data_IF_264768667799
#
_entry.id   IF_264768667799
#
_cell.length_a   1.000
_cell.length_b   1.000
_cell.length_c   1.000
_cell.angle_alpha   90.00
_cell.angle_beta   90.00
_cell.angle_gamma   90.00
#
_symmetry.space_group_name_H-M   'P 1'
#
loop_
_entity.id
_entity.type
_entity.pdbx_description
1 polymer ?
#
# COMPACT_ATOMS: atom_id res chain seq x y z
N UNK A 1 4.62 6.00 17.47
CA UNK A 1 3.69 5.00 16.02
C UNK A 1 2.98 4.18 16.26
N UNK A 2 2.37 3.42 17.11
CA UNK A 2 1.11 2.84 17.43
C UNK A 2 0.02 4.17 17.60
N UNK A 3 -0.11 4.88 18.54
CA UNK A 3 -0.85 6.12 18.33
C UNK A 3 -1.31 6.53 17.28
N UNK A 4 -0.93 6.56 16.22
CA UNK A 4 -0.33 7.54 14.86
C UNK A 4 -1.19 6.23 13.84
N UNK A 5 -1.02 5.16 14.14
CA UNK A 5 -1.79 4.05 13.63
C UNK A 5 -3.24 3.95 13.72
N UNK A 6 -3.24 3.98 15.42
CA UNK A 6 -5.04 4.10 15.65
C UNK A 6 -5.21 5.09 15.28
N UNK A 7 -5.39 6.51 15.35
CA UNK A 7 -5.65 7.46 14.59
C UNK A 7 -5.81 7.70 13.34
N UNK A 8 -4.77 7.20 12.33
CA UNK A 8 -5.10 6.69 11.08
C UNK A 8 -6.06 5.65 10.68
N UNK A 9 -5.78 4.96 11.02
CA UNK A 9 -6.89 3.67 10.90
C UNK A 9 -8.60 3.80 11.35
N UNK A 10 -8.68 4.47 12.29
CA UNK A 10 -9.75 5.39 12.70
C UNK A 10 -10.75 6.16 11.57
N UNK A 11 -10.03 6.22 11.06
CA UNK A 11 -10.47 7.52 9.84
C UNK A 11 -10.93 7.06 8.27
N UNK A 12 -9.82 5.41 8.30
CA UNK A 12 -10.40 4.41 7.51
C UNK A 12 -11.52 4.01 7.51
N UNK A 13 -11.77 3.84 9.01
CA UNK A 13 -13.11 2.89 9.54
C UNK A 13 -14.28 3.94 9.10
N UNK A 14 -14.02 5.21 9.54
CA UNK A 14 -14.88 6.65 8.93
C UNK A 14 -15.72 6.09 7.66
N UNK A 15 -14.81 6.18 7.08
CA UNK A 15 -15.15 6.38 5.30
C UNK A 15 -15.65 4.86 4.91
N UNK A 16 -14.64 3.97 5.62
CA UNK A 16 -15.41 2.68 5.34
C UNK A 16 -17.16 2.61 5.87
N UNK A 17 -17.64 3.66 6.74
CA UNK A 17 -18.92 3.07 7.25
C UNK A 17 -19.76 4.07 6.24
N UNK A 18 -19.21 5.20 5.34
CA UNK A 18 -20.09 5.24 3.79
C UNK A 18 -19.86 5.11 2.95
N UNK A 19 -18.89 3.90 2.44
CA UNK A 19 -19.17 3.62 1.69
C UNK A 19 -20.16 1.92 1.70
N UNK A 20 -21.19 2.40 0.46
CA UNK A 20 -22.22 0.88 0.62
C UNK A 20 -21.31 -0.48 0.46
N UNK A 21 -20.35 -0.13 -0.43
CA UNK A 21 -19.67 -1.26 -1.08
C UNK A 21 -18.79 -2.07 0.13
N UNK A 22 -18.15 -1.77 1.38
CA UNK A 22 -17.74 -1.78 2.39
C UNK A 22 -17.85 -3.44 2.74
N UNK A 23 -17.07 -3.95 3.27
CA UNK A 23 -17.15 -5.13 3.66
C UNK A 23 -17.90 -5.09 5.31
N UNK A 24 -17.19 -4.14 5.79
CA UNK A 24 -17.31 -4.06 7.61
C UNK A 24 -17.54 -2.01 7.82
N UNK A 25 -18.93 -1.74 7.71
CA UNK A 25 -19.03 -0.71 8.07
C UNK A 25 -19.21 0.02 9.70
N UNK A 26 -18.69 -0.85 10.55
CA UNK A 26 -18.66 -0.67 11.70
C UNK A 26 -17.28 0.72 12.18
N UNK A 27 -17.83 1.95 12.51
CA UNK A 27 -16.55 2.49 13.14
C UNK A 27 -15.59 2.11 14.16
N UNK A 28 -14.73 2.34 14.28
CA UNK A 28 -13.30 1.70 15.14
C UNK A 28 -13.13 2.65 15.78
N UNK A 29 -12.53 3.11 17.43
CA UNK A 29 -11.92 3.94 17.74
C UNK A 29 -10.66 3.67 17.54
N UNK A 30 -9.51 4.76 17.63
CA UNK A 30 -8.10 4.50 17.66
C UNK A 30 -7.66 4.03 18.65
N UNK A 31 -8.34 3.85 19.97
CA UNK A 31 -8.15 2.75 21.18
C UNK A 31 -8.24 1.16 20.81
N UNK A 32 -9.35 1.55 20.05
CA UNK A 32 -10.00 -0.22 19.62
C UNK A 32 -8.60 -0.39 18.63
N UNK A 33 -8.18 0.31 17.40
CA UNK A 33 -7.55 -0.55 16.92
C UNK A 33 -6.07 -1.12 17.09
N UNK A 34 -5.66 0.53 17.91
CA UNK A 34 -4.09 0.46 18.51
C UNK A 34 -4.12 -1.46 19.61
N UNK A 35 -4.98 -0.92 20.17
CA UNK A 35 -5.10 -2.41 21.24
C UNK A 35 -5.58 -3.47 21.37
N UNK A 36 -4.72 -4.53 21.50
CA UNK A 36 -4.47 -5.96 20.63
C UNK A 36 -6.02 -6.35 21.86
N UNK A 37 -7.11 -7.06 21.23
CA UNK A 37 -8.27 -8.30 21.94
C UNK A 37 -8.37 -9.59 20.95
N UNK A 38 -9.42 -9.72 21.59
CA UNK A 38 -9.69 -11.21 21.02
C UNK A 38 -10.05 -11.08 19.46
N UNK A 39 -10.31 -10.17 19.10
CA UNK A 39 -11.10 -9.67 18.05
C UNK A 39 -10.32 -9.00 16.86
N UNK A 40 -9.28 -8.25 17.50
CA UNK A 40 -7.99 -7.60 17.93
C UNK A 40 -6.76 -8.34 17.66
N UNK A 41 -6.42 -9.11 16.98
CA UNK A 41 -5.18 -10.34 17.71
C UNK A 41 -3.91 -9.09 17.03
N UNK A 42 -3.07 -9.03 18.00
CA UNK A 42 -1.45 -8.68 17.12
C UNK A 42 -1.08 -10.30 16.47
N UNK A 43 -0.46 -9.55 15.08
CA UNK A 43 -0.10 -10.45 14.12
C UNK A 43 1.23 -10.53 14.09
N UNK A 44 2.03 -9.28 14.32
CA UNK A 44 3.65 -9.10 13.66
C UNK A 44 3.65 -7.39 14.51
N UNK A 45 4.84 -7.79 15.34
CA UNK A 45 4.59 -5.87 15.59
C UNK A 45 5.42 -4.96 14.43
N UNK A 46 4.56 -3.66 14.55
CA UNK A 46 3.87 -3.58 15.08
C UNK A 46 2.03 -3.32 15.14
N UNK A 47 1.87 -4.11 14.30
CA UNK A 47 0.44 -4.45 13.73
C UNK A 47 -0.54 -5.31 14.39
N UNK A 48 -1.81 -4.89 14.27
CA UNK A 48 -2.63 -5.81 14.81
C UNK A 48 -3.82 -6.10 13.75
N UNK A 49 -4.51 -7.06 13.97
CA UNK A 49 -5.90 -7.61 12.96
C UNK A 49 -5.97 -6.17 11.93
N UNK A 50 -6.42 -5.70 12.78
CA UNK A 50 -7.71 -4.00 12.11
C UNK A 50 -6.60 -3.21 11.49
N UNK A 51 -5.16 -3.52 11.58
CA UNK A 51 -4.37 -2.71 10.72
C UNK A 51 -4.23 -3.77 9.33
N UNK A 52 -4.60 -4.96 9.02
CA UNK A 52 -3.83 -5.69 8.10
C UNK A 52 -5.59 -5.70 7.16
N UNK A 53 -4.85 -6.56 5.93
CA UNK A 53 -6.18 -6.31 4.88
C UNK A 53 -7.10 -7.83 5.20
N UNK A 54 -8.31 -7.43 5.02
CA UNK A 54 -9.62 -8.38 5.41
C UNK A 54 -9.73 -9.36 4.22
N UNK A 55 -9.16 -10.48 4.31
CA UNK A 55 -8.97 -11.05 2.74
C UNK A 55 -9.83 -12.24 2.80
N UNK A 56 -10.69 -12.55 3.71
CA UNK A 56 -12.02 -13.78 3.77
C UNK A 56 -13.11 -12.67 3.76
N UNK A 57 -13.65 -11.91 2.48
CA UNK A 57 -14.86 -11.62 2.42
C UNK A 57 -15.11 -11.50 0.57
N UNK A 58 -16.26 -11.26 0.50
CA UNK A 58 -17.26 -12.18 -0.39
C UNK A 58 -17.47 -10.57 -1.18
N UNK A 59 -16.90 -10.13 -2.43
CA UNK A 59 -16.72 -9.28 -2.81
C UNK A 59 -16.23 -9.71 -4.47
N UNK A 60 -17.23 -8.56 -5.81
CA UNK A 60 -16.80 -8.68 -6.88
C UNK A 60 -17.00 -7.22 -7.37
N UNK A 61 -16.15 -7.14 -8.58
CA UNK A 61 -16.01 -5.62 -9.42
C UNK A 61 -15.92 -5.90 -10.86
N UNK A 62 -16.14 -5.05 -11.20
CA UNK A 62 -16.27 -5.07 -13.10
C UNK A 62 -15.79 -3.84 -13.51
N UNK A 63 -15.22 -3.75 -14.33
CA UNK A 63 -14.64 -2.42 -15.33
C UNK A 63 -14.94 -2.81 -16.48
N UNK A 64 -15.47 -1.76 -17.22
CA UNK A 64 -15.64 -1.71 -19.18
C UNK A 64 -14.88 -1.00 -19.34
N UNK A 65 -13.90 -1.46 -20.50
CA UNK A 65 -12.73 -0.04 -21.16
C UNK A 65 -13.02 -0.58 -21.93
N UNK A 66 -12.85 0.11 -23.24
CA UNK A 66 -13.70 0.58 -24.54
C UNK A 66 -12.96 2.13 -25.04
N UNK A 67 -12.41 1.98 -26.59
CA UNK A 67 -12.09 3.66 -26.90
C UNK A 67 -13.37 4.34 -27.27
N UNK A 68 -12.73 5.54 -26.74
CA UNK A 68 -13.76 6.71 -27.44
C UNK A 68 -15.10 6.70 -28.70
N UNK A 69 -14.49 6.10 -29.46
CA UNK A 69 -15.28 5.63 -31.10
C UNK A 69 -15.81 4.34 -30.40
N UNK A 70 -15.88 3.50 -30.08
CA UNK A 70 -16.83 2.37 -29.49
C UNK A 70 -17.52 3.05 -28.37
N UNK A 71 -17.37 4.12 -27.54
CA UNK A 71 -18.29 4.31 -26.40
C UNK A 71 -19.43 5.20 -27.22
N UNK A 72 -19.13 5.51 -28.42
CA UNK A 72 -20.09 6.72 -29.32
C UNK A 72 -20.62 5.66 -30.25
N UNK A 73 -20.12 4.99 -30.96
CA UNK A 73 -21.04 3.98 -31.41
C UNK A 73 -21.79 3.08 -30.78
N UNK A 74 -21.84 2.93 -29.07
CA UNK A 74 -22.64 2.60 -28.41
C UNK A 74 -23.84 3.22 -27.64
N UNK A 75 -23.50 4.51 -27.85
CA UNK A 75 -24.11 6.15 -27.09
C UNK A 75 -23.83 5.55 -25.67
N UNK A 76 -22.67 5.99 -25.43
CA UNK A 76 -22.46 6.09 -23.88
C UNK A 76 -22.76 7.08 -23.30
N UNK A 77 -23.47 7.78 -22.85
CA UNK A 77 -23.59 9.14 -22.54
C UNK A 77 -21.91 9.64 -21.82
N UNK A 78 -21.62 10.80 -22.19
CA UNK A 78 -20.22 11.36 -21.40
C UNK A 78 -19.99 10.92 -20.27
N UNK A 79 -21.53 11.43 -19.21
CA UNK A 79 -21.83 11.52 -17.88
C UNK A 79 -21.07 10.20 -17.46
N UNK A 80 -21.35 9.27 -17.91
CA UNK A 80 -20.37 8.06 -17.77
C UNK A 80 -19.02 7.42 -17.84
N UNK A 81 -18.58 8.54 -18.59
CA UNK A 81 -17.02 7.85 -18.92
C UNK A 81 -16.35 8.95 -18.08
N UNK A 82 -15.48 8.24 -18.00
CA UNK A 82 -14.02 8.62 -17.12
C UNK A 82 -12.73 8.39 -17.89
N UNK A 83 -11.68 8.70 -17.68
CA UNK A 83 -10.49 8.56 -18.42
C UNK A 83 -9.86 8.03 -17.49
N UNK A 84 -8.39 7.07 -17.82
CA UNK A 84 -6.75 7.04 -17.37
C UNK A 84 -6.20 7.89 -18.06
N UNK A 85 -5.65 8.89 -17.34
CA UNK A 85 -4.61 10.18 -17.79
C UNK A 85 -3.22 9.54 -18.03
N UNK A 86 -2.50 9.06 -16.50
CA UNK A 86 -1.20 8.38 -16.53
C UNK A 86 -1.46 7.05 -15.92
N UNK A 87 -0.49 6.19 -16.02
CA UNK A 87 -0.40 5.14 -15.30
C UNK A 87 1.32 5.07 -15.31
N UNK A 88 1.76 4.42 -14.15
CA UNK A 88 3.30 4.06 -13.90
C UNK A 88 3.00 2.39 -13.33
N UNK A 89 4.49 1.98 -13.45
CA UNK A 89 4.61 0.42 -12.80
C UNK A 89 5.84 0.28 -13.16
N UNK A 90 6.23 -0.85 -11.82
CA UNK A 90 7.54 -1.58 -11.47
C UNK A 90 6.90 -2.64 -11.24
N UNK A 91 7.91 -3.83 -11.57
CA UNK A 91 7.80 -4.98 -11.21
C UNK A 91 9.43 -5.92 -11.57
N UNK A 92 10.11 -5.40 -9.87
CA UNK A 92 11.20 -5.87 -9.54
C UNK A 92 11.45 -6.67 -8.06
N UNK A 93 11.12 -7.75 -8.66
CA UNK A 93 10.74 -8.94 -7.59
C UNK A 93 12.38 -9.26 -7.19
N UNK A 94 12.66 -8.68 -5.87
CA UNK A 94 13.57 -9.03 -5.06
C UNK A 94 13.37 -9.45 -3.60
N UNK A 95 13.49 -10.69 -2.88
CA UNK A 95 13.39 -10.84 -1.82
C UNK A 95 14.01 -9.43 -0.71
N UNK A 96 12.62 -9.35 0.06
CA UNK A 96 13.29 -8.00 1.05
C UNK A 96 14.44 -8.30 2.04
N UNK A 97 14.79 -9.56 2.21
CA UNK A 97 16.01 -9.36 2.70
C UNK A 97 17.53 -8.99 1.93
N UNK A 98 17.25 -9.06 0.69
CA UNK A 98 18.18 -8.63 -0.03
C UNK A 98 18.05 -7.52 -1.12
N UNK A 99 17.15 -6.28 -0.31
CA UNK A 99 16.81 -4.99 -0.77
C UNK A 99 17.74 -4.09 -0.21
N UNK A 100 18.60 -3.70 -1.33
CA UNK A 100 19.91 -2.28 -0.70
C UNK A 100 18.99 -1.33 0.39
N UNK A 101 17.99 -1.06 0.35
CA UNK A 101 17.09 0.02 0.85
C UNK A 101 15.61 -0.97 1.73
N UNK A 102 15.72 -1.10 3.06
CA UNK A 102 14.27 -2.00 3.08
C UNK A 102 12.83 -0.92 3.00
N UNK A 103 13.33 0.54 3.42
CA UNK A 103 12.11 1.80 3.51
C UNK A 103 12.35 2.26 2.46
N UNK A 104 13.18 1.95 0.91
CA UNK A 104 12.91 3.07 0.21
C UNK A 104 12.85 1.85 -1.02
N UNK A 105 12.13 0.78 -1.75
CA UNK A 105 12.29 0.70 -3.10
C UNK A 105 12.54 1.85 -4.18
N UNK A 106 13.74 1.52 -4.97
CA UNK A 106 13.46 2.28 -6.07
C UNK A 106 12.23 2.80 -7.00
N UNK A 107 11.73 1.07 -7.34
CA UNK A 107 10.56 1.64 -8.16
C UNK A 107 9.73 2.25 -7.99
N UNK A 108 9.01 2.46 -6.39
CA UNK A 108 8.30 3.12 -5.96
C UNK A 108 8.02 4.49 -6.24
N UNK A 109 9.88 5.32 -6.05
CA UNK A 109 9.88 6.41 -6.29
C UNK A 109 10.01 6.77 -8.04
N UNK A 110 10.55 6.04 -8.86
CA UNK A 110 10.93 6.20 -9.85
C UNK A 110 9.37 6.37 -10.94
N UNK A 111 8.26 5.49 -10.64
CA UNK A 111 7.22 5.16 -10.73
C UNK A 111 6.36 6.44 -10.53
N UNK A 112 6.28 6.90 -9.27
CA UNK A 112 5.93 7.92 -8.34
C UNK A 112 6.50 9.44 -9.44
N UNK A 113 7.56 9.73 -9.45
CA UNK A 113 8.12 10.85 -10.47
C UNK A 113 7.45 10.94 -11.79
N UNK A 114 7.66 9.89 -12.03
CA UNK A 114 7.49 9.58 -13.63
C UNK A 114 5.69 9.79 -13.92
N UNK A 115 4.89 9.79 -12.85
CA UNK A 115 3.15 9.95 -12.97
C UNK A 115 2.95 11.32 -12.42
N UNK A 116 3.30 11.90 -11.45
CA UNK A 116 3.80 13.63 -11.10
C UNK A 116 4.30 14.03 -12.20
N UNK A 117 5.82 14.18 -12.64
CA UNK A 117 6.25 14.51 -13.93
C UNK A 117 4.95 14.86 -15.42
N UNK A 118 4.65 13.68 -15.71
CA UNK A 118 3.76 13.58 -17.12
C UNK A 118 2.34 14.70 -16.41
N UNK A 119 1.41 14.73 -15.65
CA UNK A 119 0.29 14.70 -14.95
C UNK A 119 0.53 16.56 -14.85
N UNK A 120 1.73 17.00 -14.24
CA UNK A 120 2.25 18.23 -13.67
C UNK A 120 2.80 18.46 -15.03
N UNK A 121 2.78 18.53 -15.85
CA UNK A 121 3.41 19.12 -17.22
C UNK A 121 2.12 19.82 -17.94
N UNK A 122 0.83 18.99 -17.41
CA UNK A 122 -0.58 18.80 -17.96
C UNK A 122 -1.30 19.85 -17.12
N UNK A 123 -0.83 20.41 -16.27
CA UNK A 123 -1.29 20.82 -14.58
C UNK A 123 -2.35 19.96 -13.87
N UNK A 124 -2.66 18.95 -13.95
CA UNK A 124 -3.23 17.85 -13.47
C UNK A 124 -3.03 17.08 -12.33
N UNK A 125 -3.38 17.65 -10.93
CA UNK A 125 -3.32 17.48 -9.98
C UNK A 125 -4.66 16.50 -9.01
N UNK A 126 -3.80 15.46 -8.60
CA UNK A 126 -4.72 14.07 -7.79
C UNK A 126 -5.33 15.08 -6.53
N UNK A 127 -6.44 15.13 -6.69
CA UNK A 127 -6.85 15.57 -5.17
C UNK A 127 -8.30 14.14 -4.49
N UNK A 128 -8.26 13.31 -4.97
CA UNK A 128 -8.63 12.00 -4.11
C UNK A 128 -8.33 10.60 -4.53
N UNK A 129 -7.45 10.14 -3.21
CA UNK A 129 -6.51 9.17 -3.12
C UNK A 129 -7.38 7.77 -3.11
N UNK A 130 -6.41 6.93 -3.64
CA UNK A 130 -6.86 5.73 -2.87
C UNK A 130 -5.57 4.44 -3.09
N UNK A 131 -4.92 4.81 -1.97
CA UNK A 131 -3.79 4.23 -1.27
C UNK A 131 -4.01 2.44 -0.96
N UNK A 132 -3.17 1.49 -1.80
CA UNK A 132 -3.27 0.38 -1.59
C UNK A 132 -2.77 -0.03 0.15
N UNK A 133 -3.55 -0.68 0.94
CA UNK A 133 -3.70 -0.60 2.19
C UNK A 133 -3.83 -2.23 2.88
N UNK A 134 -2.70 -3.02 2.35
CA UNK A 134 -2.48 -4.32 2.42
C UNK A 134 -2.10 -4.27 3.72
N UNK A 135 -1.21 -3.42 4.60
CA UNK A 135 -0.42 -3.03 5.82
C UNK A 135 -0.07 -1.39 5.94
N UNK A 136 0.15 -1.20 7.19
CA UNK A 136 0.23 0.22 7.01
C UNK A 136 1.55 0.74 6.72
N UNK A 137 2.80 -0.17 6.20
CA UNK A 137 3.45 0.49 5.76
C UNK A 137 3.76 0.35 4.14
N UNK A 138 2.62 -0.06 3.92
CA UNK A 138 2.08 0.43 2.19
C UNK A 138 1.24 1.96 1.74
N UNK A 139 0.53 2.17 2.83
CA UNK A 139 0.06 3.41 2.82
C UNK A 139 1.34 4.35 3.21
N UNK A 140 1.66 4.65 4.16
CA UNK A 140 3.38 5.29 4.33
C UNK A 140 4.22 5.38 3.44
N UNK A 141 4.35 4.32 2.73
CA UNK A 141 5.63 4.73 1.63
C UNK A 141 5.05 5.65 0.25
N UNK A 142 3.59 5.47 -0.10
CA UNK A 142 3.25 5.79 -1.03
C UNK A 142 2.67 7.38 -1.10
N UNK A 143 2.39 7.38 0.67
CA UNK A 143 1.96 8.96 0.78
C UNK A 143 3.40 9.51 1.00
N UNK A 144 4.42 9.04 1.13
CA UNK A 144 5.98 9.92 1.60
C UNK A 144 5.95 10.05 0.10
N UNK A 145 6.22 9.07 -0.69
CA UNK A 145 6.54 9.06 -2.17
C UNK A 145 5.86 10.02 -2.58
N UNK A 146 4.26 9.85 -3.07
CA UNK A 146 3.79 10.97 -3.38
C UNK A 146 3.69 12.74 -2.64
N UNK A 147 4.10 12.75 -1.20
CA UNK A 147 4.68 14.03 -0.86
C UNK A 147 3.36 14.56 -0.11
N UNK A 148 2.19 13.59 0.63
CA UNK A 148 1.14 13.94 0.77
C UNK A 148 0.75 14.35 2.12
N UNK A 149 0.08 15.32 2.56
CA UNK A 149 -0.02 15.58 3.80
C UNK A 149 -0.47 14.65 4.56
N UNK A 150 -0.28 14.33 6.27
CA UNK A 150 -0.98 13.57 7.42
C UNK A 150 -2.91 13.95 7.08
N UNK A 151 -3.16 15.69 6.97
CA UNK A 151 -4.43 15.54 7.10
C UNK A 151 -4.81 14.88 5.95
N UNK A 152 -4.60 15.11 4.52
CA UNK A 152 -5.16 14.40 3.60
C UNK A 152 -5.69 12.97 3.53
N UNK A 153 -6.51 12.52 2.97
CA UNK A 153 -7.56 11.05 3.10
C UNK A 153 -6.83 10.19 2.39
N UNK A 154 -6.36 9.05 2.78
CA UNK A 154 -5.49 8.30 1.90
C UNK A 154 -6.41 7.19 1.31
N UNK A 155 -7.77 7.18 1.69
CA UNK A 155 -8.66 6.32 1.11
C UNK A 155 -10.14 7.09 0.77
N UNK A 156 -11.10 6.10 -0.36
CA UNK A 156 -12.32 6.72 -0.66
C UNK A 156 -12.96 5.30 -0.58
N UNK A 157 -12.64 3.81 -0.45
CA UNK A 157 -13.03 3.03 -0.10
C UNK A 157 -13.45 2.63 1.35
N UNK A 158 -12.57 2.94 2.13
CA UNK A 158 -11.98 2.98 3.73
C UNK A 158 -10.99 1.97 3.69
N UNK A 159 -10.26 1.04 2.73
CA UNK A 159 -9.30 0.39 2.91
C UNK A 159 -9.39 -0.83 2.94
N UNK A 160 -8.14 -1.39 2.67
CA UNK A 160 -8.60 -3.16 2.74
C UNK A 160 -8.85 -3.62 3.98
N UNK A 161 -8.51 -3.31 5.15
CA UNK A 161 -9.13 -3.49 6.81
C UNK A 161 -10.28 -3.58 6.69
N UNK A 162 -11.33 -2.12 5.98
CA UNK A 162 -12.32 -2.16 6.18
C UNK A 162 -13.47 -2.49 5.22
N UNK A 163 -13.12 -1.53 3.99
CA UNK A 163 -13.86 -2.01 2.54
C UNK A 163 -14.01 -3.65 2.42
N UNK A 164 -12.42 -4.29 2.54
CA UNK A 164 -12.29 -5.65 2.62
C UNK A 164 -11.36 -5.80 1.49
N UNK A 165 -10.51 -6.88 1.61
CA UNK A 165 -9.00 -6.94 0.05
C UNK A 165 -8.74 -8.59 -0.15
N UNK A 166 -10.13 -9.36 -0.75
CA UNK A 166 -9.88 -9.97 -1.29
C UNK A 166 -8.95 -10.14 -2.51
N UNK A 167 -7.94 -10.93 -2.19
CA UNK A 167 -6.82 -11.09 -2.84
C UNK A 167 -6.42 -10.51 -4.40
N UNK A 168 -6.68 -10.69 -5.27
CA UNK A 168 -6.55 -10.32 -6.77
C UNK A 168 -7.51 -8.90 -6.73
N UNK A 169 -8.83 -8.57 -6.11
CA UNK A 169 -9.93 -7.88 -6.39
C UNK A 169 -10.06 -6.42 -6.27
N UNK A 170 -9.37 -6.09 -4.68
CA UNK A 170 -9.11 -4.59 -4.18
C UNK A 170 -9.11 -3.73 -5.41
N UNK A 171 -7.98 -4.09 -6.53
CA UNK A 171 -7.50 -3.37 -7.36
C UNK A 171 -9.28 -2.68 -8.26
N UNK A 172 -10.05 -3.90 -8.63
CA UNK A 172 -10.84 -3.41 -9.66
C UNK A 172 -12.48 -2.85 -8.79
N UNK A 173 -12.18 -3.00 -7.09
CA UNK A 173 -13.18 -2.39 -6.67
C UNK A 173 -12.76 -0.90 -5.65
N UNK A 174 -11.42 -0.68 -6.06
CA UNK A 174 -10.84 0.71 -5.55
C UNK A 174 -11.15 1.66 -6.91
N UNK A 175 -10.47 0.95 -8.19
CA UNK A 175 -10.94 1.62 -9.16
C UNK A 175 -12.84 1.87 -9.79
N UNK A 176 -13.55 1.08 -9.86
CA UNK A 176 -14.75 1.16 -9.71
C UNK A 176 -15.45 2.46 -8.88
N UNK A 177 -15.12 2.08 -7.23
CA UNK A 177 -15.34 3.09 -6.54
C UNK A 177 -14.94 5.02 -6.88
N UNK A 178 -13.21 4.76 -7.43
CA UNK A 178 -13.05 6.25 -7.91
C UNK A 178 -13.81 6.34 -9.29
N UNK A 179 -13.54 5.75 -10.02
CA UNK A 179 -14.60 5.65 -11.30
C UNK A 179 -16.22 6.79 -10.80
N UNK A 180 -16.68 6.12 -9.68
CA UNK A 180 -18.06 6.75 -9.38
C UNK A 180 -17.73 7.92 -8.33
N UNK A 181 -16.79 7.75 -7.64
CA UNK A 181 -16.58 9.37 -7.22
C UNK A 181 -16.21 10.44 -7.98
N UNK A 182 -15.39 10.68 -9.34
CA UNK A 182 -15.04 11.18 -10.22
C UNK A 182 -16.47 11.33 -11.27
N UNK A 183 -17.70 10.81 -11.24
CA UNK A 183 -18.68 11.20 -11.80
C UNK A 183 -19.52 11.55 -11.02
N UNK A 184 -19.99 11.67 -9.56
CA UNK A 184 -20.41 12.41 -8.83
C UNK A 184 -19.79 13.88 -8.60
N UNK A 185 -18.63 13.72 -8.51
CA UNK A 185 -18.17 14.89 -8.58
C UNK A 185 -17.02 15.19 -10.04
N UNK A 186 -16.98 15.73 -10.71
CA UNK A 186 -16.33 15.67 -12.42
C UNK A 186 -15.25 16.62 -11.87
N UNK A 187 -15.09 17.08 -11.05
CA UNK A 187 -13.88 18.01 -10.49
C UNK A 187 -12.69 17.51 -10.18
N UNK A 188 -13.33 16.24 -9.53
CA UNK A 188 -11.95 15.47 -9.38
C UNK A 188 -11.12 14.74 -9.62
N UNK A 189 -9.72 14.60 -9.56
CA UNK A 189 -8.99 14.19 -9.80
C UNK A 189 -8.28 13.03 -9.35
N UNK A 190 -8.80 11.83 -9.53
CA UNK A 190 -8.18 10.27 -8.81
C UNK A 190 -7.07 9.78 -9.06
N UNK A 191 -6.42 9.26 -7.55
CA UNK A 191 -5.17 9.01 -7.89
C UNK A 191 -5.26 7.09 -7.28
N UNK A 192 -4.83 6.57 -8.07
CA UNK A 192 -5.20 4.94 -7.42
C UNK A 192 -3.69 3.98 -7.13
N UNK A 193 -3.15 3.70 -6.33
CA UNK A 193 -1.77 3.08 -6.35
C UNK A 193 -2.29 1.48 -6.10
N UNK A 194 -1.60 0.26 -6.18
CA UNK A 194 -1.62 -0.79 -6.37
C UNK A 194 -0.10 -1.11 -5.77
N UNK A 195 -0.16 -2.89 -4.92
CA UNK A 195 1.50 -3.02 -4.44
C UNK A 195 1.26 -4.55 -4.31
N UNK A 196 2.14 -5.65 -4.58
CA UNK A 196 2.30 -6.74 -4.73
C UNK A 196 3.54 -7.20 -4.33
N UNK A 197 4.19 -8.60 -4.12
CA UNK A 197 5.61 -8.81 -3.99
C UNK A 197 5.68 -8.47 -2.79
N UNK A 198 5.07 -7.34 -1.87
CA UNK A 198 5.69 -6.80 -0.39
C UNK A 198 6.49 -5.47 -0.53
N UNK A 199 5.94 -5.28 -1.78
CA UNK A 199 6.81 -4.03 -1.89
C UNK A 199 7.46 -3.58 -3.29
N UNK A 200 7.78 -5.53 -4.27
CA UNK A 200 8.87 -4.96 -5.16
C UNK A 200 7.84 -4.90 -6.73
N UNK A 201 6.02 -4.90 -6.46
CA UNK A 201 5.54 -4.64 -7.65
C UNK A 201 4.68 -3.16 -6.93
N UNK A 202 4.79 -1.97 -7.73
CA UNK A 202 3.97 -1.03 -7.47
C UNK A 202 3.35 -0.37 -9.10
N UNK A 203 1.96 -0.08 -8.65
CA UNK A 203 1.47 0.62 -9.84
C UNK A 203 0.65 1.89 -9.51
N UNK A 204 0.74 2.84 -10.14
CA UNK A 204 -0.16 3.75 -9.89
C UNK A 204 -0.79 3.80 -11.24
N UNK A 205 -2.43 5.07 -11.15
CA UNK A 205 -2.77 5.66 -11.91
C UNK A 205 -3.43 6.60 -11.30
N UNK A 206 -3.67 7.48 -12.48
CA UNK A 206 -4.52 9.01 -12.28
C UNK A 206 -5.40 8.69 -13.69
N UNK A 207 -6.80 8.92 -12.64
CA UNK A 207 -8.09 9.00 -13.14
C UNK A 207 -8.56 10.32 -13.58
N UNK A 208 -9.68 10.90 -14.29
CA UNK A 208 -10.06 12.35 -14.84
C UNK A 208 -11.40 11.77 -15.24
N UNK A 209 -12.33 13.05 -15.30
CA UNK A 209 -13.88 13.02 -15.90
C UNK A 209 -13.26 13.13 -17.42
N UNK A 210 -12.29 13.98 -18.00
CA UNK A 210 -12.50 14.35 -19.44
C UNK A 210 -11.13 13.99 -19.52
N UNK A 211 -10.61 13.74 -21.08
CA UNK A 211 -8.99 13.60 -21.30
C UNK A 211 -8.39 14.50 -21.49
N UNK A 212 -7.88 15.00 -20.34
CA UNK A 212 -7.14 16.01 -20.06
C UNK A 212 -5.61 16.38 -21.03
N UNK A 213 -5.01 14.78 -21.36
CA UNK A 213 -3.81 14.63 -21.68
C UNK A 213 -4.20 13.17 -22.84
N UNK A 214 -3.43 12.90 -23.58
CA UNK A 214 -3.35 11.88 -24.43
C UNK A 214 -2.59 10.93 -23.03
N UNK A 215 -3.28 9.32 -23.17
CA UNK A 215 -2.92 8.82 -21.60
C UNK A 215 -1.36 8.18 -22.11
N UNK A 216 -0.13 8.39 -20.86
CA UNK A 216 0.67 8.01 -20.92
C UNK A 216 1.04 6.86 -19.51
N UNK A 217 1.85 5.87 -20.01
CA UNK A 217 2.05 5.10 -19.36
C UNK A 217 3.38 4.68 -19.85
N UNK A 218 4.20 4.74 -18.77
CA UNK A 218 5.71 3.28 -18.34
C UNK A 218 6.30 2.72 -17.14
N UNK A 219 6.44 1.76 -17.85
CA UNK A 219 6.84 0.52 -16.83
C UNK A 219 8.84 1.22 -16.87
N UNK A 220 8.79 1.22 -15.22
CA UNK A 220 10.27 1.59 -14.59
C UNK A 220 11.16 0.65 -13.82
N UNK A 221 10.87 -0.77 -14.44
CA UNK A 221 11.50 -1.78 -13.64
C UNK A 221 12.72 -1.98 -13.86
N UNK A 222 13.38 -1.79 -15.69
CA UNK A 222 14.87 -1.35 -15.86
C UNK A 222 15.55 -0.56 -14.85
N UNK A 223 15.05 0.94 -15.04
CA UNK A 223 15.88 1.41 -14.03
C UNK A 223 15.86 1.44 -12.70
N UNK A 224 14.80 0.86 -12.23
CA UNK A 224 14.47 0.45 -10.63
C UNK A 224 15.74 -0.77 -10.55
N UNK A 225 15.87 -1.93 -11.66
CA UNK A 225 16.60 -2.94 -11.22
C UNK A 225 18.10 -2.62 -11.45
N UNK A 226 18.49 -1.60 -12.21
CA UNK A 226 19.71 -0.97 -11.89
C UNK A 226 20.15 -0.31 -10.48
N UNK A 227 19.61 0.09 -9.60
CA UNK A 227 19.13 0.96 -8.42
C UNK A 227 19.35 0.24 -7.33
N UNK A 228 18.16 -0.54 -7.44
CA UNK A 228 17.99 -1.89 -6.53
C UNK A 228 18.59 -3.09 -6.96
N UNK A 229 19.71 -3.00 -6.48
CA UNK A 229 20.76 -4.39 -7.26
C UNK A 229 20.68 -4.80 -5.52
N UNK A 230 20.46 -6.38 -5.75
CA UNK A 230 20.35 -7.69 -4.88
C UNK A 230 21.35 -7.62 -4.12
N UNK A 231 21.23 -7.53 -2.52
CA UNK A 231 22.59 -7.60 -1.62
C UNK A 231 22.78 -8.98 -1.66
N UNK A 232 24.21 -9.38 -1.56
CA UNK A 232 24.19 -10.81 -1.38
C UNK A 232 23.71 -11.52 0.24
N UNK A 233 23.19 -12.48 0.26
CA UNK A 233 23.06 -13.23 1.19
C UNK A 233 24.25 -14.40 1.48
N UNK A 234 24.24 -14.18 2.89
CA UNK A 234 25.56 -14.82 3.78
C UNK A 234 25.37 -16.27 3.71
N UNK A 235 26.38 -17.15 3.51
CA UNK A 235 26.44 -18.63 4.03
C UNK A 235 26.56 -18.90 4.97
N UNK A 236 27.10 -17.80 5.85
CA UNK A 236 27.70 -18.12 7.40
C UNK A 236 26.46 -17.85 7.94
N UNK A 237 25.38 -18.38 9.24
CA UNK A 237 24.57 -17.68 10.03
C UNK A 237 25.68 -17.58 11.67
N UNK A 238 26.52 -17.73 11.53
CA UNK A 238 27.56 -16.95 12.61
C UNK A 238 28.10 -15.61 12.51
N UNK A 239 28.38 -15.28 14.10
CA UNK A 239 29.05 -13.95 13.91
C UNK A 239 28.22 -13.07 14.17
N UNK A 240 29.05 -12.08 14.41
CA UNK A 240 28.17 -10.43 14.80
C UNK A 240 27.85 -9.89 13.52
N UNK A 241 26.86 -9.06 13.76
CA UNK A 241 25.83 -7.86 12.60
C UNK A 241 25.77 -7.40 12.76
N UNK A 242 24.72 -5.99 11.95
CA UNK A 242 24.12 -4.77 12.57
C UNK A 242 22.51 -5.50 12.09
N UNK A 243 21.65 -4.78 13.24
CA UNK A 243 20.40 -5.68 12.43
C UNK A 243 19.74 -4.13 11.93
N UNK A 244 19.18 -4.65 10.74
CA UNK A 244 18.86 -3.85 10.04
C UNK A 244 16.97 -3.42 10.04
N UNK A 245 16.81 -4.31 10.41
CA UNK A 245 14.97 -4.33 10.73
C UNK A 245 14.84 -5.57 11.74
N UNK A 246 13.61 -5.77 12.36
CA UNK A 246 13.21 -6.55 13.15
C UNK A 246 11.13 -6.79 13.27
N UNK A 247 11.03 -7.71 13.41
CA UNK A 247 9.45 -7.43 13.98
C UNK A 247 9.53 -9.12 15.17
N UNK A 248 8.69 -8.76 15.76
CA UNK A 248 7.74 -10.59 16.22
C UNK A 248 6.90 -10.62 16.25
N UNK A 249 6.50 -12.11 16.01
CA UNK A 249 5.38 -12.96 15.17
C UNK A 249 4.14 -12.89 16.42
N UNK A 250 3.30 -13.19 16.55
CA UNK A 250 2.24 -13.18 17.47
C UNK A 250 1.03 -14.07 17.01
N UNK A 251 0.79 -15.49 18.03
CA UNK A 251 -0.33 -15.97 17.63
C UNK A 251 -0.87 -15.60 19.03
N UNK A 252 -2.61 -16.10 19.19
CA UNK A 252 -3.33 -15.54 20.10
C UNK A 252 -2.84 -14.43 21.57
N UNK A 253 -2.44 -13.65 20.39
CA UNK A 253 -1.70 -12.06 21.24
C UNK A 253 -0.57 -12.51 21.90
N UNK A 254 0.34 -13.70 22.09
CA UNK A 254 1.57 -14.19 22.37
C UNK A 254 2.57 -14.10 21.68
N UNK A 255 4.17 -13.54 21.57
CA UNK A 255 4.79 -14.04 20.84
C UNK A 255 5.51 -15.14 21.18
N UNK A 256 5.66 -15.35 19.50
CA UNK A 256 6.27 -16.91 19.15
C UNK A 256 7.73 -17.05 18.77
N UNK A 257 7.48 -15.93 18.01
CA UNK A 257 9.27 -15.52 16.98
C UNK A 257 9.31 -14.21 16.62
N UNK A 258 10.68 -13.49 16.83
CA UNK A 258 11.49 -12.62 16.15
C UNK A 258 11.95 -13.20 15.26
N UNK A 259 12.38 -12.35 14.33
CA UNK A 259 12.85 -12.28 13.04
C UNK A 259 13.57 -10.86 13.08
N UNK A 260 14.63 -11.17 12.36
CA UNK A 260 16.09 -10.26 12.36
C UNK A 260 16.20 -10.25 10.89
N UNK A 261 16.48 -8.55 10.05
CA UNK A 261 17.50 -8.89 8.82
C UNK A 261 18.49 -8.30 9.35
N UNK A 262 20.10 -9.04 9.35
CA UNK A 262 21.38 -8.50 9.74
C UNK A 262 22.08 -8.44 8.56
N UNK A 263 23.41 -7.33 8.87
CA UNK A 263 23.98 -7.42 7.66
C UNK A 263 25.52 -7.37 8.32
N UNK A 264 25.85 -8.30 7.92
CA UNK A 264 27.55 -8.48 8.46
C UNK A 264 28.90 -7.67 8.01
N UNK A 265 29.59 -7.84 8.21
CA UNK A 265 31.14 -6.72 8.60
C UNK A 265 31.63 -6.92 6.96
N UNK A 266 30.99 -7.98 6.18
CA UNK A 266 31.20 -8.11 4.55
C UNK A 266 30.09 -7.40 3.58
N UNK A 267 28.95 -6.94 4.60
CA UNK A 267 27.78 -6.56 3.74
C UNK A 267 26.74 -7.00 3.18
N UNK A 268 27.24 -8.98 3.63
CA UNK A 268 25.85 -9.67 2.94
C UNK A 268 25.11 -9.98 4.71
N UNK A 269 23.75 -10.28 4.00
CA UNK A 269 22.63 -10.74 4.52
C UNK A 269 22.51 -11.40 5.18
N UNK A 270 21.42 -11.45 6.46
CA UNK A 270 21.35 -12.76 6.89
C UNK A 270 19.81 -12.36 7.54
N UNK A 271 18.82 -13.49 7.34
CA UNK A 271 17.76 -13.79 8.21
C UNK A 271 17.80 -14.63 9.23
N UNK A 272 17.89 -14.09 10.64
CA UNK A 272 17.79 -14.57 11.95
C UNK A 272 16.64 -14.46 12.78
N UNK A 273 16.35 -16.00 13.58
CA UNK A 273 15.19 -15.82 14.07
C UNK A 273 15.42 -16.76 15.61
N UNK A 274 14.48 -15.88 16.29
CA UNK A 274 14.58 -16.55 17.66
C UNK A 274 13.28 -16.53 18.27
N UNK A 275 13.61 -17.77 18.93
CA UNK A 275 12.17 -18.04 19.95
C UNK A 275 12.45 -17.70 21.91
N UNK A 276 13.46 -16.59 21.64
CA UNK A 276 13.77 -16.20 23.14
C UNK A 276 12.87 -15.45 23.60
N UNK A 277 12.20 -15.57 25.29
CA UNK A 277 11.19 -14.96 25.42
C UNK A 277 11.58 -13.20 25.76
N UNK A 278 13.00 -13.49 26.47
CA UNK A 278 13.63 -11.82 26.84
C UNK A 278 13.59 -11.35 25.70
N UNK A 279 14.30 -11.70 24.37
CA UNK A 279 14.00 -10.78 23.41
C UNK A 279 12.69 -10.07 23.13
N UNK A 280 11.53 -10.78 23.34
CA UNK A 280 10.68 -10.55 22.85
C UNK A 280 10.25 -9.47 23.57
N UNK A 281 10.15 -9.49 25.06
CA UNK A 281 10.38 -8.35 25.65
C UNK A 281 10.89 -6.91 25.25
N UNK A 282 12.20 -7.08 24.89
CA UNK A 282 13.24 -5.84 24.83
C UNK A 282 12.66 -5.18 23.31
N UNK A 283 11.90 -6.28 22.28
CA UNK A 283 11.92 -6.06 20.88
C UNK A 283 10.70 -4.38 21.02
N UNK A 284 9.92 -4.30 22.08
CA UNK A 284 8.31 -3.65 22.19
C UNK A 284 9.36 -2.59 22.89
N UNK A 285 10.25 -2.12 24.05
CA UNK A 285 10.66 -1.24 24.98
C UNK A 285 11.97 -0.68 24.52
N UNK A 286 12.41 -1.00 23.95
CA UNK A 286 13.87 -0.08 22.93
C UNK A 286 13.71 0.01 21.45
N UNK A 287 14.01 1.18 21.18
CA UNK A 287 14.79 1.23 19.37
C UNK A 287 15.27 0.92 19.40
N UNK A 288 16.20 -0.33 18.56
CA UNK A 288 17.03 -1.19 18.19
C UNK A 288 17.26 -0.07 17.09
N UNK A 289 17.91 0.75 17.01
CA UNK A 289 18.85 1.41 15.89
C UNK A 289 20.76 1.25 16.14
#
# INVERSE_FOLDING_TARGET
>A
HENFLGSYYERFSEIAQQNPHAWNQKVFTAEEIKTPSEKNQRIAYPYNKLHNSSWNVNQASALILCSEELADKLNVPTSKRVYPLVSSETNHMIAVAQRPHLTRPAGLYLATDFLLESAGSHQIKPSIFELYSCFPVAVQLFAEALNLPDATDKTITGGMPFAGGPLNNYMLHATAQMLESIRNKPSEIGLITGVSGLMTKQALAIWGKEPLMDFQSKDVTSEASRIDIPVAMSANNDGEGTVLGCTTLFEHNEAVKSIFYVEDSQGERKVLTSTDKDIFKNLGEQEWV
#
